data_IF_714687782242
#
_entry.id   IF_714687782242
#
_cell.length_a   1.000
_cell.length_b   1.000
_cell.length_c   1.000
_cell.angle_alpha   90.00
_cell.angle_beta   90.00
_cell.angle_gamma   90.00
#
_symmetry.space_group_name_H-M   'P 1'
#
loop_
_entity.id
_entity.type
_entity.pdbx_description
1 polymer ?
#
# COMPACT_ATOMS: atom_id res chain seq x y z
N UNK A 1 16.08 16.84 -21.36
CA UNK A 1 15.34 15.69 -21.19
C UNK A 1 14.66 16.34 -19.38
N UNK A 2 13.53 17.13 -19.57
CA UNK A 2 13.38 16.81 -18.41
C UNK A 2 12.23 15.88 -17.73
N UNK A 3 12.64 14.99 -16.59
CA UNK A 3 12.09 13.98 -15.90
C UNK A 3 10.34 14.14 -15.95
N UNK A 4 9.74 13.99 -16.24
CA UNK A 4 8.55 14.00 -16.31
C UNK A 4 7.80 13.52 -14.53
N UNK A 5 8.45 14.38 -13.81
CA UNK A 5 8.18 13.56 -12.05
C UNK A 5 6.46 14.20 -12.23
N UNK A 6 6.40 13.05 -12.42
CA UNK A 6 4.14 12.88 -11.74
C UNK A 6 4.49 13.14 -10.63
N UNK A 7 3.82 13.74 -9.73
CA UNK A 7 3.65 13.67 -8.21
C UNK A 7 3.50 12.21 -8.20
N UNK A 8 4.07 11.52 -6.75
CA UNK A 8 3.78 10.24 -6.77
C UNK A 8 2.16 10.49 -6.18
N UNK A 9 1.28 9.43 -7.13
CA UNK A 9 -0.06 9.38 -6.84
C UNK A 9 -0.16 8.29 -5.88
N UNK A 10 -1.26 8.22 -4.69
CA UNK A 10 -1.31 7.35 -3.76
C UNK A 10 -1.93 6.11 -4.56
N UNK A 11 -1.03 4.95 -3.99
CA UNK A 11 -1.42 3.60 -4.48
C UNK A 11 -2.52 3.12 -3.77
N UNK A 12 -3.10 3.42 -2.62
CA UNK A 12 -3.97 3.09 -1.91
C UNK A 12 -5.03 4.00 -1.51
N UNK A 13 -6.48 3.53 -2.05
CA UNK A 13 -7.80 3.96 -2.63
C UNK A 13 -7.95 3.52 -0.98
N UNK A 14 -8.87 5.00 -0.08
CA UNK A 14 -9.44 4.98 1.12
C UNK A 14 -10.56 4.52 0.85
N UNK A 15 -11.40 4.38 1.45
CA UNK A 15 -13.29 4.70 1.29
C UNK A 15 -13.67 4.05 2.86
N UNK A 16 -14.45 4.91 3.21
CA UNK A 16 -15.16 4.82 4.27
C UNK A 16 -16.63 4.12 3.76
N UNK A 17 -16.23 2.57 4.26
CA UNK A 17 -17.40 1.88 3.83
C UNK A 17 -18.76 1.93 4.65
N UNK A 18 -18.75 2.73 5.96
CA UNK A 18 -20.22 2.88 6.53
C UNK A 18 -20.85 4.25 5.42
N UNK A 19 -20.21 4.73 5.90
CA UNK A 19 -20.45 6.53 4.79
C UNK A 19 -21.14 5.85 3.50
N UNK A 20 -20.10 5.82 2.76
CA UNK A 20 -20.25 5.06 0.98
C UNK A 20 -21.30 4.09 1.34
N UNK A 21 -22.01 3.34 1.80
CA UNK A 21 -22.80 2.83 2.05
C UNK A 21 -24.36 3.16 2.04
N UNK A 22 -24.34 4.32 3.39
CA UNK A 22 -25.35 4.95 3.48
C UNK A 22 -25.63 5.91 2.38
N UNK A 23 -24.65 6.26 1.95
CA UNK A 23 -24.44 7.59 0.78
C UNK A 23 -25.42 7.40 -0.58
N UNK A 24 -24.96 5.59 -0.87
CA UNK A 24 -25.29 5.27 -2.56
C UNK A 24 -26.52 4.01 -2.28
N UNK A 25 -27.48 3.64 -1.14
CA UNK A 25 -28.27 2.44 -0.85
C UNK A 25 -29.24 2.74 -2.02
N UNK A 26 -29.48 4.09 -2.44
CA UNK A 26 -30.40 3.92 -3.80
C UNK A 26 -29.96 4.22 -5.34
N UNK A 27 -29.00 4.13 -5.03
CA UNK A 27 -28.23 4.18 -6.53
C UNK A 27 -28.70 2.37 -6.97
N UNK A 28 -28.65 2.56 -8.46
CA UNK A 28 -28.87 1.37 -8.92
C UNK A 28 -27.55 0.72 -9.05
N UNK A 29 -27.34 -0.43 -9.85
CA UNK A 29 -26.06 -0.84 -9.94
C UNK A 29 -25.20 -0.25 -11.05
N UNK A 30 -25.52 0.19 -12.04
CA UNK A 30 -25.22 1.24 -13.03
C UNK A 30 -25.06 2.59 -12.81
N UNK A 31 -25.42 3.28 -11.88
CA UNK A 31 -25.48 4.34 -11.51
C UNK A 31 -24.06 4.24 -10.43
N UNK A 32 -24.38 3.07 -9.55
CA UNK A 32 -22.99 3.16 -8.27
C UNK A 32 -21.94 2.71 -9.39
N UNK A 33 -22.10 1.85 -10.35
CA UNK A 33 -20.69 1.59 -11.41
C UNK A 33 -19.86 2.98 -12.04
N UNK A 34 -20.79 3.85 -12.19
CA UNK A 34 -20.56 4.98 -12.96
C UNK A 34 -19.97 6.13 -11.67
N UNK A 35 -20.18 6.21 -10.70
CA UNK A 35 -19.85 6.42 -9.46
C UNK A 35 -18.64 6.35 -8.91
N UNK A 36 -18.67 4.90 -8.91
CA UNK A 36 -16.95 4.50 -8.57
C UNK A 36 -16.22 4.89 -9.26
N UNK A 37 -16.43 4.43 -10.68
CA UNK A 37 -15.54 4.99 -12.08
C UNK A 37 -14.94 6.41 -11.90
N UNK A 38 -15.87 7.22 -11.52
CA UNK A 38 -15.48 8.55 -11.53
C UNK A 38 -14.39 8.80 -10.13
N UNK A 39 -14.86 8.38 -8.82
CA UNK A 39 -14.21 8.14 -7.91
C UNK A 39 -12.85 7.31 -7.97
N UNK A 40 -12.62 6.55 -9.06
CA UNK A 40 -10.86 6.34 -9.23
C UNK A 40 -9.95 7.00 -9.94
N UNK A 41 -11.12 7.75 -10.95
CA UNK A 41 -10.33 8.48 -11.89
C UNK A 41 -9.71 9.93 -11.10
N UNK A 42 -10.97 10.41 -10.26
CA UNK A 42 -10.88 11.25 -9.42
C UNK A 42 -9.46 11.12 -8.42
N UNK A 43 -9.09 9.58 -7.63
CA UNK A 43 -7.85 9.39 -6.84
C UNK A 43 -6.61 9.26 -7.72
N UNK A 44 -7.05 9.09 -8.85
CA UNK A 44 -5.67 8.84 -10.06
C UNK A 44 -4.93 9.97 -10.31
N UNK A 45 -6.42 10.97 -11.15
CA UNK A 45 -6.26 11.93 -11.78
C UNK A 45 -6.11 13.96 -11.31
N UNK A 46 -7.24 14.01 -10.40
CA UNK A 46 -7.72 15.07 -9.84
C UNK A 46 -8.92 15.15 -10.07
N UNK A 47 -9.63 16.05 -9.70
CA UNK A 47 -11.29 16.59 -10.45
C UNK A 47 -11.48 17.03 -11.58
N UNK A 48 -12.36 15.91 -12.07
CA UNK A 48 -12.61 15.96 -13.43
C UNK A 48 -13.06 17.12 -13.87
N UNK A 49 -12.72 17.72 -15.66
CA UNK A 49 -13.48 18.75 -15.81
C UNK A 49 -14.88 18.58 -16.01
N UNK A 50 -16.10 19.33 -16.00
CA UNK A 50 -17.62 19.02 -15.94
C UNK A 50 -17.87 19.54 -17.56
N UNK A 51 -17.50 18.51 -18.25
CA UNK A 51 -17.68 17.85 -19.65
C UNK A 51 -18.37 16.52 -19.68
N UNK A 52 -19.46 16.52 -20.26
CA UNK A 52 -20.22 15.39 -20.54
C UNK A 52 -19.52 14.10 -21.14
N UNK A 53 -18.58 14.31 -22.35
CA UNK A 53 -18.01 13.60 -23.44
C UNK A 53 -16.49 12.99 -22.36
N UNK A 54 -16.11 13.87 -21.20
CA UNK A 54 -15.20 13.62 -20.39
C UNK A 54 -15.55 12.36 -18.92
N UNK A 55 -16.75 12.87 -18.83
CA UNK A 55 -16.99 12.45 -17.71
C UNK A 55 -17.94 11.03 -18.37
N UNK A 56 -18.76 10.98 -19.39
CA UNK A 56 -19.33 9.56 -19.66
C UNK A 56 -18.10 8.52 -20.39
N UNK A 57 -16.74 9.41 -21.01
CA UNK A 57 -15.83 8.19 -20.80
C UNK A 57 -14.97 7.58 -20.14
N UNK A 58 -15.12 8.40 -19.04
CA UNK A 58 -14.46 8.13 -17.44
C UNK A 58 -15.31 6.76 -16.58
N UNK A 59 -16.80 7.25 -16.66
CA UNK A 59 -17.55 6.55 -16.39
C UNK A 59 -17.58 4.47 -17.30
N UNK A 60 -17.46 5.13 -18.60
CA UNK A 60 -16.92 4.06 -19.33
C UNK A 60 -18.59 3.95 -20.19
N UNK A 61 -19.29 4.75 -20.33
CA UNK A 61 -20.52 4.85 -20.80
C UNK A 61 -20.78 5.02 -22.18
N UNK A 62 -21.98 5.46 -23.21
CA UNK A 62 -22.05 6.35 -24.10
C UNK A 62 -22.79 7.78 -23.55
N UNK A 63 -22.58 8.65 -24.44
CA UNK A 63 -23.24 10.02 -24.09
C UNK A 63 -24.50 10.19 -23.35
N UNK A 64 -25.47 9.11 -24.25
CA UNK A 64 -26.87 9.36 -24.06
C UNK A 64 -27.13 8.20 -22.54
N UNK A 65 -26.53 7.28 -22.36
CA UNK A 65 -26.53 6.50 -21.12
C UNK A 65 -26.00 7.10 -19.85
N UNK A 66 -24.95 8.58 -20.00
CA UNK A 66 -24.09 9.34 -18.83
C UNK A 66 -25.36 10.17 -19.39
N UNK A 67 -26.06 11.10 -19.86
CA UNK A 67 -27.38 11.67 -19.73
C UNK A 67 -28.15 11.46 -18.69
N UNK A 68 -28.59 10.01 -19.19
CA UNK A 68 -29.39 9.69 -17.87
C UNK A 68 -29.18 9.20 -16.72
N UNK A 69 -27.87 8.94 -16.40
CA UNK A 69 -27.44 8.85 -15.07
C UNK A 69 -26.55 9.78 -14.23
N UNK A 70 -26.22 11.03 -15.10
CA UNK A 70 -25.97 12.27 -14.61
C UNK A 70 -26.20 12.70 -13.48
N UNK A 71 -28.03 12.69 -13.57
CA UNK A 71 -28.83 13.35 -12.21
C UNK A 71 -28.29 13.01 -11.05
N UNK A 72 -28.33 11.47 -11.09
CA UNK A 72 -28.39 10.12 -9.74
C UNK A 72 -26.97 10.77 -9.21
N UNK A 73 -25.66 11.03 -10.09
CA UNK A 73 -24.40 11.09 -9.52
C UNK A 73 -23.91 12.80 -9.54
N UNK A 74 -24.27 13.43 -10.59
CA UNK A 74 -24.27 14.90 -9.87
C UNK A 74 -24.40 15.47 -8.42
N UNK A 75 -25.25 15.22 -7.76
CA UNK A 75 -25.25 15.64 -6.52
C UNK A 75 -24.29 15.06 -5.09
N UNK A 76 -23.13 13.81 -5.44
CA UNK A 76 -22.47 13.69 -4.79
C UNK A 76 -21.35 14.79 -5.29
N UNK A 77 -21.20 15.42 -6.08
CA UNK A 77 -19.84 16.18 -6.64
C UNK A 77 -20.50 17.72 -6.57
N UNK A 78 -19.55 18.39 -5.69
CA UNK A 78 -19.66 19.92 -6.07
C UNK A 78 -19.17 20.41 -6.68
N UNK A 79 -19.61 21.29 -8.03
CA UNK A 79 -19.21 21.73 -9.68
C UNK A 79 -18.63 23.01 -9.17
N UNK A 80 -17.37 23.59 -9.18
CA UNK A 80 -16.51 24.64 -8.63
C UNK A 80 -15.58 24.70 -9.71
N UNK A 81 -15.87 26.21 -10.54
CA UNK A 81 -14.65 26.56 -11.60
C UNK A 81 -14.31 25.43 -12.81
N UNK A 82 -15.72 24.69 -12.76
CA UNK A 82 -15.69 24.02 -13.88
C UNK A 82 -15.23 22.57 -13.72
N UNK A 83 -14.91 21.78 -12.71
CA UNK A 83 -14.06 20.85 -11.85
C UNK A 83 -15.51 20.10 -10.79
N UNK A 84 -15.78 18.96 -11.46
CA UNK A 84 -16.30 18.25 -10.39
C UNK A 84 -15.49 17.75 -8.83
N UNK A 85 -15.79 18.25 -8.01
CA UNK A 85 -15.10 18.00 -6.44
C UNK A 85 -15.87 17.35 -5.64
N UNK A 86 -14.75 16.26 -5.01
CA UNK A 86 -15.81 15.83 -4.29
C UNK A 86 -15.29 15.92 -2.69
N UNK A 87 -15.76 16.30 -1.63
CA UNK A 87 -15.80 17.08 -0.08
C UNK A 87 -14.55 15.71 0.67
N UNK A 88 -15.17 14.58 0.83
CA UNK A 88 -14.29 13.78 0.73
C UNK A 88 -13.48 13.05 0.90
N UNK A 89 -13.05 13.13 -0.79
CA UNK A 89 -11.97 12.29 -1.44
C UNK A 89 -11.32 13.86 -1.35
N UNK A 90 -10.94 15.03 -1.03
CA UNK A 90 -9.97 15.95 -1.24
C UNK A 90 -9.13 15.34 -0.07
N UNK A 91 -9.96 15.49 1.20
CA UNK A 91 -9.51 15.00 2.30
C UNK A 91 -8.35 14.07 2.90
N UNK A 92 -8.79 12.83 1.97
CA UNK A 92 -8.43 11.56 1.86
C UNK A 92 -6.91 11.52 0.79
N UNK A 93 -6.88 12.28 0.19
CA UNK A 93 -6.53 12.10 -0.69
C UNK A 93 -5.11 13.23 -0.57
N UNK A 94 -5.15 14.41 0.08
CA UNK A 94 -4.32 15.12 0.53
C UNK A 94 -3.54 14.60 1.78
N UNK A 95 -4.42 13.76 2.79
CA UNK A 95 -3.97 13.02 3.70
C UNK A 95 -2.90 11.91 3.15
N UNK A 96 -2.78 11.31 2.15
CA UNK A 96 -2.37 10.32 0.98
C UNK A 96 -1.11 10.60 1.00
N UNK A 97 -1.22 12.19 0.13
CA UNK A 97 -0.16 12.76 -0.55
C UNK A 97 0.63 13.14 0.37
N UNK A 98 0.43 13.16 1.85
CA UNK A 98 1.29 13.87 2.86
C UNK A 98 1.89 12.76 3.09
N UNK A 99 1.66 11.53 3.79
CA UNK A 99 2.02 10.00 3.86
C UNK A 99 3.04 9.88 3.09
N UNK A 100 3.18 9.86 1.37
CA UNK A 100 3.95 9.76 0.30
C UNK A 100 4.93 10.79 0.59
N UNK A 101 4.75 11.72 0.58
CA UNK A 101 6.18 13.49 1.00
C UNK A 101 7.09 12.44 2.19
N UNK A 102 6.10 12.55 3.34
CA UNK A 102 6.56 12.01 4.99
C UNK A 102 7.67 10.71 4.59
N UNK A 103 7.19 9.50 4.08
CA UNK A 103 7.93 8.52 3.95
C UNK A 103 8.97 9.01 3.20
N UNK A 104 9.07 9.70 1.69
CA UNK A 104 10.19 9.93 0.67
C UNK A 104 10.96 10.75 1.30
N UNK A 105 10.71 11.64 2.40
CA UNK A 105 11.65 12.60 2.78
C UNK A 105 12.70 11.88 3.72
N UNK A 106 11.71 10.55 4.92
CA UNK A 106 12.17 9.50 5.59
C UNK A 106 13.25 8.80 4.92
N UNK A 107 12.80 7.85 3.58
CA UNK A 107 13.35 7.31 2.76
C UNK A 107 14.87 8.04 1.89
N UNK A 108 14.50 9.49 2.00
CA UNK A 108 15.99 10.13 1.11
C UNK A 108 17.05 10.41 2.27
N UNK A 109 16.28 10.77 3.81
CA UNK A 109 16.97 11.32 5.44
C UNK A 109 18.00 10.06 5.45
N UNK A 110 17.31 8.68 5.35
CA UNK A 110 17.87 7.76 5.55
C UNK A 110 18.87 7.03 4.85
N UNK A 111 18.61 7.19 3.56
CA UNK A 111 19.63 6.97 2.36
C UNK A 111 20.88 8.21 2.01
N UNK A 112 20.73 9.19 2.81
CA UNK A 112 22.11 10.15 3.23
C UNK A 112 22.38 10.03 4.18
N UNK A 113 21.97 9.33 5.02
CA UNK A 113 22.61 8.72 6.07
C UNK A 113 23.39 7.78 6.74
N UNK A 114 23.12 7.01 5.32
CA UNK A 114 23.26 5.59 4.82
C UNK A 114 25.03 6.22 4.00
N UNK A 115 25.00 6.65 3.01
CA UNK A 115 25.39 6.84 2.06
C UNK A 115 25.85 7.92 1.71
N UNK A 116 25.90 8.93 2.94
CA UNK A 116 26.53 10.28 2.24
C UNK A 116 27.54 10.74 3.09
N UNK A 117 28.03 9.55 3.87
CA UNK A 117 29.36 9.42 4.89
C UNK A 117 29.91 8.51 3.98
N UNK A 118 30.58 9.71 2.82
CA UNK A 118 31.78 9.10 1.98
C UNK A 118 32.95 10.54 2.09
N UNK A 119 33.77 9.65 2.52
CA UNK A 119 35.55 9.84 2.61
C UNK A 119 35.36 10.89 3.66
N UNK A 120 35.43 10.85 5.26
CA UNK A 120 36.41 11.27 6.22
C UNK A 120 37.72 10.01 6.48
N UNK A 121 38.54 10.48 6.39
CA UNK A 121 39.52 9.95 6.46
C UNK A 121 39.97 8.47 7.03
N UNK A 122 40.20 7.82 6.29
CA UNK A 122 41.23 6.40 6.76
C UNK A 122 42.39 6.78 5.77
N UNK A 123 43.52 7.30 5.82
CA UNK A 123 44.76 6.90 5.17
C UNK A 123 44.99 6.04 5.76
N UNK A 124 45.00 4.60 5.44
CA UNK A 124 46.22 3.84 6.04
C UNK A 124 46.48 2.71 5.14
N UNK A 125 47.22 2.67 4.12
CA UNK A 125 48.05 1.04 3.47
C UNK A 125 47.08 0.51 2.69
N UNK A 126 47.73 1.03 1.29
CA UNK A 126 47.58 -0.45 0.05
C UNK A 126 47.81 -1.57 0.44
N UNK A 127 46.99 -2.45 -0.09
CA UNK A 127 46.73 -3.63 -0.88
C UNK A 127 45.79 -4.07 -1.18
N UNK A 128 44.92 -4.29 -1.96
CA UNK A 128 44.17 -5.19 -2.57
C UNK A 128 43.99 -5.30 -4.46
N UNK A 129 44.58 -6.07 -4.62
CA UNK A 129 44.83 -7.08 -5.91
C UNK A 129 43.98 -8.47 -4.97
N UNK A 130 42.85 -8.59 -5.89
CA UNK A 130 42.27 -9.85 -5.75
C UNK A 130 40.92 -9.80 -6.13
N UNK A 131 40.48 -10.35 -7.36
CA UNK A 131 39.42 -11.38 -7.60
C UNK A 131 37.99 -10.22 -7.83
N UNK A 132 37.93 -10.37 -9.62
CA UNK A 132 36.35 -9.79 -9.47
C UNK A 132 35.46 -11.10 -9.83
N UNK A 133 36.02 -12.46 -9.46
CA UNK A 133 35.87 -13.97 -10.43
C UNK A 133 34.26 -14.52 -9.90
N UNK A 134 33.85 -13.98 -8.67
CA UNK A 134 33.25 -14.47 -7.60
C UNK A 134 31.46 -14.81 -7.92
N UNK A 135 31.20 -13.84 -8.83
CA UNK A 135 29.66 -12.99 -8.88
C UNK A 135 28.99 -13.80 -9.94
N UNK A 136 29.97 -14.52 -11.03
CA UNK A 136 29.79 -15.09 -12.44
C UNK A 136 29.01 -16.26 -12.18
N UNK A 137 29.31 -16.88 -11.38
CA UNK A 137 29.23 -18.76 -11.11
C UNK A 137 28.11 -18.96 -10.92
N UNK A 138 26.99 -17.79 -10.42
CA UNK A 138 25.70 -18.79 -9.66
C UNK A 138 24.62 -18.61 -10.73
N UNK A 139 24.79 -18.21 -11.63
CA UNK A 139 23.75 -17.65 -12.85
C UNK A 139 23.80 -18.92 -14.11
N UNK A 140 24.61 -19.69 -14.22
CA UNK A 140 24.60 -20.43 -15.39
C UNK A 140 24.36 -21.87 -15.10
N UNK A 141 23.87 -22.81 -13.90
CA UNK A 141 23.78 -23.68 -13.51
C UNK A 141 22.73 -24.67 -13.49
N UNK A 142 21.15 -23.21 -13.80
CA UNK A 142 20.41 -23.39 -14.07
C UNK A 142 19.50 -23.95 -15.03
N UNK A 143 20.20 -24.00 -16.03
CA UNK A 143 20.04 -24.59 -17.64
C UNK A 143 19.92 -25.37 -18.03
N UNK A 144 20.79 -26.74 -17.94
CA UNK A 144 20.99 -27.17 -18.82
C UNK A 144 21.33 -28.83 -17.88
N UNK A 145 19.87 -29.70 -18.27
CA UNK A 145 20.29 -30.76 -18.71
C UNK A 145 18.95 -31.48 -18.68
N UNK A 146 18.29 -32.06 -19.80
CA UNK A 146 17.19 -33.06 -19.92
C UNK A 146 18.07 -33.85 -20.56
N UNK A 147 17.46 -35.02 -20.07
CA UNK A 147 17.20 -36.79 -20.98
C UNK A 147 18.79 -37.67 -20.03
N UNK A 148 18.49 -38.34 -19.15
CA UNK A 148 18.24 -40.00 -19.82
C UNK A 148 18.25 -40.80 -18.35
N UNK A 149 17.23 -41.90 -19.13
CA UNK A 149 16.50 -42.93 -18.09
C UNK A 149 17.64 -44.16 -17.96
N UNK A 150 17.78 -44.33 -16.44
CA UNK A 150 17.47 -45.85 -15.90
C UNK A 150 17.29 -45.95 -14.73
N UNK A 151 16.72 -46.45 -14.24
CA UNK A 151 15.73 -46.61 -12.86
C UNK A 151 16.23 -48.40 -11.98
N UNK A 152 16.34 -48.58 -10.63
CA UNK A 152 15.76 -48.17 -9.62
C UNK A 152 17.30 -48.62 -8.49
N UNK A 153 17.35 -47.79 -7.17
CA UNK A 153 17.29 -48.41 -5.84
C UNK A 153 16.86 -47.60 -4.43
N UNK A 154 15.81 -48.47 -4.50
CA UNK A 154 15.12 -47.70 -3.21
C UNK A 154 16.24 -47.40 -1.44
N UNK A 155 15.79 -46.24 -1.43
CA UNK A 155 16.36 -46.16 0.07
C UNK A 155 16.07 -44.60 0.87
N UNK A 156 15.08 -44.79 1.82
CA UNK A 156 14.50 -43.61 2.85
C UNK A 156 14.34 -42.24 2.40
N UNK A 157 13.28 -41.68 2.61
CA UNK A 157 12.84 -40.44 2.74
C UNK A 157 13.16 -40.04 3.98
N UNK A 158 14.10 -38.80 4.11
CA UNK A 158 14.37 -38.17 5.47
C UNK A 158 13.18 -36.64 5.72
N UNK A 159 12.20 -36.77 6.04
CA UNK A 159 11.46 -36.04 6.69
C UNK A 159 12.03 -34.25 7.00
N UNK A 160 11.71 -33.60 5.84
CA UNK A 160 12.34 -31.69 6.46
C UNK A 160 11.63 -31.36 8.08
N UNK A 161 12.86 -31.04 8.55
CA UNK A 161 12.31 -30.63 9.64
C UNK A 161 12.44 -29.16 9.61
N UNK A 162 10.80 -28.61 9.61
CA UNK A 162 11.02 -27.07 9.72
C UNK A 162 11.18 -26.66 11.57
N UNK A 163 11.95 -25.47 11.42
CA UNK A 163 11.97 -24.90 12.67
C UNK A 163 11.16 -23.76 13.11
N UNK A 164 9.85 -24.12 12.82
CA UNK A 164 8.59 -23.05 13.81
C UNK A 164 8.86 -22.52 14.77
N UNK A 165 9.61 -21.26 15.25
CA UNK A 165 9.29 -20.51 16.49
C UNK A 165 8.37 -20.43 17.60
N UNK A 166 9.28 -19.93 18.56
CA UNK A 166 9.12 -20.35 19.83
C UNK A 166 7.37 -19.84 19.82
N UNK A 167 6.76 -20.78 20.72
CA UNK A 167 5.44 -20.23 21.33
C UNK A 167 5.55 -19.39 22.30
N UNK A 168 5.40 -18.48 22.50
CA UNK A 168 4.91 -17.14 23.75
C UNK A 168 3.92 -17.93 24.54
N UNK A 169 3.76 -18.66 25.48
CA UNK A 169 2.90 -19.09 26.50
C UNK A 169 1.95 -18.02 26.89
N UNK A 170 0.90 -18.30 26.75
CA UNK A 170 -0.10 -17.28 26.45
C UNK A 170 -0.56 -18.09 27.94
N UNK A 171 -0.38 -17.43 29.07
CA UNK A 171 -0.49 -17.87 30.19
C UNK A 171 -1.80 -17.52 30.68
N UNK A 172 -3.36 -18.11 30.25
CA UNK A 172 -4.43 -17.65 31.07
C UNK A 172 -4.40 -17.80 32.39
N UNK A 173 -4.24 -16.63 33.02
CA UNK A 173 -4.30 -15.90 34.45
C UNK A 173 -5.59 -15.14 34.65
N UNK A 174 -6.26 -14.99 35.42
CA UNK A 174 -7.34 -14.41 35.77
C UNK A 174 -7.31 -13.16 35.69
N UNK A 175 -7.91 -12.26 34.78
CA UNK A 175 -7.80 -10.78 34.50
C UNK A 175 -8.42 -10.05 35.90
N UNK A 176 -8.57 -10.66 36.74
CA UNK A 176 -9.21 -9.95 38.77
C UNK A 176 -7.71 -9.98 39.18
N UNK A 177 -6.66 -10.33 38.83
CA UNK A 177 -5.68 -10.76 39.66
C UNK A 177 -4.88 -9.27 39.51
N UNK A 178 -4.74 -8.95 37.73
CA UNK A 178 -3.88 -8.19 37.18
C UNK A 178 -4.23 -6.76 37.71
N UNK A 179 -5.74 -6.81 38.38
CA UNK A 179 -6.49 -5.51 38.30
C UNK A 179 -5.96 -5.23 39.52
N UNK A 180 -6.07 -6.27 40.67
CA UNK A 180 -5.82 -5.85 42.30
C UNK A 180 -4.45 -5.56 42.41
N UNK A 181 -3.06 -6.26 41.52
CA UNK A 181 -1.93 -5.73 41.45
C UNK A 181 -1.69 -4.19 41.06
N UNK A 182 -2.69 -3.91 39.93
CA UNK A 182 -3.02 -2.47 39.44
C UNK A 182 -3.58 -1.62 40.65
N UNK A 183 -4.52 -1.79 41.25
CA UNK A 183 -4.62 -1.27 42.74
C UNK A 183 -4.27 -1.42 43.75
N UNK A 184 -3.10 -2.07 44.06
CA UNK A 184 -2.47 -1.99 44.75
C UNK A 184 -0.96 -1.24 44.63
N UNK A 185 -0.64 -0.81 43.90
CA UNK A 185 0.20 -0.18 42.98
C UNK A 185 0.00 0.66 42.95
N UNK A 186 -1.59 1.63 42.66
CA UNK A 186 -2.25 2.65 42.49
C UNK A 186 -2.56 2.99 44.09
N UNK A 187 -2.69 2.51 44.65
CA UNK A 187 -3.06 2.83 46.91
C UNK A 187 -4.44 3.59 46.55
N UNK A 188 -5.30 2.61 45.34
CA UNK A 188 -6.63 3.11 45.94
C UNK A 188 -7.55 1.91 46.27
N UNK A 189 -7.14 0.94 46.88
CA UNK A 189 -7.70 -0.19 47.76
C UNK A 189 -8.07 0.38 49.15
N UNK A 190 -9.23 0.80 49.60
CA UNK A 190 -9.29 0.97 51.07
C UNK A 190 -10.19 -0.27 51.31
N UNK A 191 -9.82 -1.07 52.23
CA UNK A 191 -10.69 -2.18 52.80
C UNK A 191 -12.11 -1.50 53.69
N UNK A 192 -13.28 -2.01 53.00
CA UNK A 192 -14.46 -3.02 54.13
C UNK A 192 -14.60 -4.09 54.26
#
# INVERSE_FOLDING_TARGET
>A
MTARYAPKTPYKFVLNLPAHIADTVHLTAEEHGAYLRLLFAYWRSGPPKDDDRTLARIAGMSIDEWAEIRPMVEPFFDVLHGQWLHWRLDEELEAAYDAINKASNAGRAAAKARWGKGKSGSQNNDKCEGDATALRSHCESQFQMKDREHAPRAGANPKPKNPRAKASKFVSGDFEDDVRIAERDMGIGGEV
#
